data_IF_754539204169
#
_entry.id   IF_754539204169
#
_cell.length_a   1.000
_cell.length_b   1.000
_cell.length_c   1.000
_cell.angle_alpha   90.00
_cell.angle_beta   90.00
_cell.angle_gamma   90.00
#
_symmetry.space_group_name_H-M   'P 1'
#
loop_
_entity.id
_entity.type
_entity.pdbx_description
1 polymer ?
#
# COMPACT_ATOMS: atom_id res chain seq x y z
N UNK A 1 -0.56 -7.84 -10.58
CA UNK A 1 -1.85 -8.17 -9.87
C UNK A 1 -0.39 -8.50 -8.69
N UNK A 2 -1.08 -7.91 -7.50
CA UNK A 2 0.18 -7.89 -6.31
C UNK A 2 -0.45 -9.16 -5.66
N UNK A 3 0.46 -10.29 -5.70
CA UNK A 3 0.48 -11.53 -4.99
C UNK A 3 0.92 -11.73 -3.60
N UNK A 4 0.59 -12.31 -2.54
CA UNK A 4 0.95 -12.71 -1.80
C UNK A 4 2.96 -12.88 -1.33
N UNK A 5 3.41 -13.18 -2.68
CA UNK A 5 4.65 -13.10 -2.51
C UNK A 5 5.50 -11.65 -2.38
N UNK A 6 4.57 -10.94 -3.21
CA UNK A 6 5.25 -9.62 -3.10
C UNK A 6 4.67 -9.03 -1.89
N UNK A 7 3.82 -9.29 -1.07
CA UNK A 7 4.03 -8.40 0.39
C UNK A 7 4.83 -9.33 1.54
N UNK A 8 5.18 -9.81 1.70
CA UNK A 8 6.07 -10.76 2.06
C UNK A 8 7.53 -9.98 2.91
N UNK A 9 8.24 -9.49 1.74
CA UNK A 9 9.37 -8.33 2.04
C UNK A 9 8.60 -6.82 2.90
N UNK A 10 7.51 -6.51 2.77
CA UNK A 10 6.55 -5.11 3.07
C UNK A 10 6.25 -6.28 4.48
N UNK A 11 5.42 -6.91 4.69
CA UNK A 11 5.62 -7.19 6.75
C UNK A 11 6.41 -7.58 6.69
N UNK A 12 7.66 -7.78 6.63
CA UNK A 12 9.07 -8.11 7.28
C UNK A 12 9.06 -7.06 7.42
N UNK A 13 9.33 -5.67 6.93
CA UNK A 13 9.29 -4.06 7.09
C UNK A 13 8.78 -3.71 7.94
N UNK A 14 7.37 -3.66 7.73
CA UNK A 14 6.35 -3.60 8.77
C UNK A 14 6.76 -3.90 10.14
N UNK A 15 6.47 -5.12 10.34
CA UNK A 15 6.47 -5.97 11.64
C UNK A 15 8.12 -5.24 12.65
N UNK A 16 9.39 -4.56 11.61
CA UNK A 16 10.65 -4.16 12.05
C UNK A 16 10.56 -2.63 12.44
N UNK A 17 10.25 -1.99 11.65
CA UNK A 17 10.18 -0.36 11.31
C UNK A 17 8.82 -0.08 11.85
N UNK A 18 7.83 -0.73 12.20
CA UNK A 18 6.09 -0.11 12.13
C UNK A 18 6.23 1.24 12.22
N UNK A 19 6.10 1.82 10.37
CA UNK A 19 6.14 2.76 9.81
C UNK A 19 4.45 2.85 9.84
N UNK A 20 4.17 4.34 9.97
CA UNK A 20 2.81 5.15 10.06
C UNK A 20 1.53 4.82 9.51
N UNK A 21 2.62 4.49 7.91
CA UNK A 21 1.66 4.09 6.64
C UNK A 21 2.32 2.69 6.10
N UNK A 22 2.09 2.06 5.46
CA UNK A 22 2.20 0.44 4.45
C UNK A 22 1.57 0.93 3.87
N UNK A 23 1.88 1.27 2.15
CA UNK A 23 0.99 1.37 1.27
C UNK A 23 1.83 0.90 -0.16
N UNK A 24 1.27 -0.07 -0.83
CA UNK A 24 1.59 -0.55 -1.94
C UNK A 24 0.76 0.09 -3.19
N UNK A 25 1.46 0.91 -4.56
CA UNK A 25 1.19 1.21 -5.23
C UNK A 25 0.91 0.38 -6.30
N UNK A 26 -0.39 -0.12 -6.96
CA UNK A 26 -0.16 -0.73 -7.87
C UNK A 26 -1.06 -0.38 -9.60
N UNK A 27 -1.50 -0.94 -10.65
CA UNK A 27 -1.97 -0.74 -11.60
C UNK A 27 -3.92 -1.63 -11.65
N UNK A 28 -3.89 -2.40 -10.40
CA UNK A 28 -5.29 -2.77 -10.84
C UNK A 28 -6.10 -1.80 -10.31
N UNK A 29 -7.15 -1.73 -10.35
CA UNK A 29 -8.48 -1.17 -10.54
C UNK A 29 -9.40 -1.19 -8.83
N UNK A 30 -8.75 -2.12 -8.12
CA UNK A 30 -9.51 -2.04 -6.72
C UNK A 30 -8.66 -1.83 -6.18
N UNK A 31 -9.29 -0.88 -4.62
CA UNK A 31 -8.50 -1.22 -3.30
C UNK A 31 -8.63 -2.08 -2.69
N UNK A 32 -7.89 -2.39 -1.54
CA UNK A 32 -7.92 -3.31 -0.79
C UNK A 32 -7.02 -3.21 0.59
N UNK A 33 -6.85 -4.26 1.40
CA UNK A 33 -5.83 -4.26 2.53
C UNK A 33 -5.51 -5.64 3.10
N UNK A 34 -4.43 -5.76 2.98
CA UNK A 34 -3.93 -7.39 2.97
C UNK A 34 -2.75 -7.11 4.61
N UNK A 35 -3.48 -7.89 5.65
CA UNK A 35 -2.17 -7.88 6.96
C UNK A 35 -2.19 -6.13 7.37
N UNK A 36 -2.78 -5.35 7.28
CA UNK A 36 -2.37 -3.87 7.05
C UNK A 36 -1.82 -3.01 6.68
N UNK A 37 -0.94 -3.92 5.33
CA UNK A 37 -0.98 -3.15 4.48
C UNK A 37 -2.08 -2.56 3.13
N UNK A 38 -1.71 -1.46 3.06
CA UNK A 38 -2.77 -0.61 1.87
C UNK A 38 -2.46 -1.11 0.58
N UNK A 39 -3.04 -1.87 -0.16
CA UNK A 39 -2.99 -1.66 -1.65
C UNK A 39 -3.71 -0.76 -2.79
N UNK A 40 -3.20 0.21 -3.26
CA UNK A 40 -4.23 1.36 -3.70
C UNK A 40 -3.93 1.43 -5.40
N UNK A 41 -5.02 1.53 -6.35
CA UNK A 41 -4.41 2.03 -7.34
C UNK A 41 -3.86 3.16 -7.49
N UNK A 42 -2.55 3.37 -8.45
CA UNK A 42 -1.68 4.30 -8.87
C UNK A 42 -2.69 5.78 -9.28
N UNK A 43 -3.84 5.99 -9.56
CA UNK A 43 -4.65 6.85 -10.14
C UNK A 43 -5.53 7.49 -8.22
N UNK A 44 -5.40 6.16 -7.96
CA UNK A 44 -6.36 6.58 -6.58
C UNK A 44 -5.46 6.63 -5.51
N UNK A 45 -4.23 6.63 -5.61
CA UNK A 45 -2.87 6.92 -5.01
C UNK A 45 -2.91 8.63 -5.25
N UNK A 46 -2.34 8.45 -6.22
CA UNK A 46 -2.00 10.42 -6.49
C UNK A 46 -3.04 10.83 -6.45
N UNK A 47 -4.66 10.48 -6.57
CA UNK A 47 -5.94 11.54 -6.04
C UNK A 47 -5.63 11.93 -4.58
N UNK A 48 -5.21 11.09 -3.84
CA UNK A 48 -5.12 10.71 -2.37
C UNK A 48 -3.97 11.97 -1.92
N UNK A 49 -2.54 11.36 -2.44
CA UNK A 49 -1.43 12.40 -2.51
C UNK A 49 -1.65 13.53 -2.59
N UNK A 50 -2.33 14.43 -3.92
CA UNK A 50 -2.43 15.37 -4.21
C UNK A 50 -3.51 16.35 -3.30
N UNK A 51 -4.32 15.39 -2.52
CA UNK A 51 -5.07 16.37 -2.19
C UNK A 51 -4.97 16.25 -0.31
N UNK A 52 -3.75 16.37 0.05
CA UNK A 52 -3.16 16.32 0.89
C UNK A 52 -3.69 14.92 2.39
N UNK A 53 -3.71 13.77 1.55
CA UNK A 53 -4.56 12.80 2.53
C UNK A 53 -3.75 11.93 2.71
N UNK A 54 -2.32 11.65 2.09
CA UNK A 54 -1.05 11.32 2.06
C UNK A 54 -0.08 11.82 2.58
N UNK A 55 0.25 11.78 3.85
CA UNK A 55 1.28 12.39 4.24
C UNK A 55 2.53 11.68 4.76
#
# INVERSE_FOLDING_TARGET
RVDASDLKPMKAFVEEYRPAKAIIVCRETVRRVSGGIAIIPWKDFLKDLWAGKII
#
